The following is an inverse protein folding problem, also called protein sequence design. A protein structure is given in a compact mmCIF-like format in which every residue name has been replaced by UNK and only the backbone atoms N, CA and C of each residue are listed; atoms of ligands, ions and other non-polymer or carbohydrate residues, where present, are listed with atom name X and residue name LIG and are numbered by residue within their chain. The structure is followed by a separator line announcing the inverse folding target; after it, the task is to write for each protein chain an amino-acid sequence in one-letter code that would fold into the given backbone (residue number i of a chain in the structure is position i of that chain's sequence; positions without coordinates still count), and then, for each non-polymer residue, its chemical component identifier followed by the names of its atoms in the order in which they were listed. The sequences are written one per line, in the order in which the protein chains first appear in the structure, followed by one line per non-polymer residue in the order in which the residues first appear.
data_IF_578298963918
#
_entry.id   IF_578298963918
#
_cell.length_a   1.000
_cell.length_b   1.000
_cell.length_c   1.000
_cell.angle_alpha   90.00
_cell.angle_beta   90.00
_cell.angle_gamma   90.00
#
_symmetry.space_group_name_H-M   'P 1'
#
loop_
_entity.id
_entity.type
_entity.pdbx_description
1 polymer ?
#
# COMPACT_ATOMS: atom_id res chain seq x y z
N UNK A 1 11.60 -6.97 11.65
CA UNK A 1 11.41 -5.34 11.51
C UNK A 1 12.53 -4.49 12.81
N UNK A 2 13.32 -3.89 12.44
CA UNK A 2 13.94 -3.50 13.43
C UNK A 2 13.53 -2.14 14.49
N UNK A 3 14.41 -1.68 15.07
CA UNK A 3 13.77 -0.75 16.10
C UNK A 3 13.81 0.47 15.42
N UNK A 4 14.92 1.35 14.42
CA UNK A 4 14.61 2.17 13.60
C UNK A 4 12.89 2.63 13.54
N UNK A 5 12.98 1.38 12.21
CA UNK A 5 11.30 1.56 11.91
C UNK A 5 10.55 2.20 12.21
N UNK A 6 10.42 1.25 13.35
CA UNK A 6 9.17 0.92 14.98
C UNK A 6 9.36 2.30 15.17
N UNK A 7 10.66 3.45 15.42
CA UNK A 7 10.51 4.51 15.86
C UNK A 7 10.14 5.57 15.07
N UNK A 8 10.68 5.33 13.72
CA UNK A 8 9.67 6.56 12.84
C UNK A 8 8.48 6.51 12.51
N UNK A 9 7.98 5.21 12.45
CA UNK A 9 6.42 4.92 12.06
C UNK A 9 5.78 5.08 12.87
N UNK A 10 6.26 5.19 14.07
CA UNK A 10 5.22 5.28 15.67
C UNK A 10 4.68 6.59 15.53
N UNK A 11 5.47 7.54 15.28
CA UNK A 11 4.92 9.26 15.29
C UNK A 11 4.64 9.53 14.55
N UNK A 12 4.00 8.83 13.33
CA UNK A 12 3.54 9.43 12.17
C UNK A 12 2.07 8.52 11.69
N UNK A 13 1.55 7.47 12.16
CA UNK A 13 0.26 6.81 12.49
C UNK A 13 -0.69 7.92 12.36
N UNK A 14 -1.49 8.11 11.91
CA UNK A 14 -2.52 8.64 11.04
C UNK A 14 -2.29 9.89 10.23
N UNK A 15 -1.11 9.87 9.26
CA UNK A 15 -0.90 11.07 8.88
C UNK A 15 -0.51 10.81 7.39
N UNK A 16 -0.80 11.95 6.78
CA UNK A 16 -0.53 11.74 5.40
C UNK A 16 0.35 11.98 4.67
N UNK A 17 1.60 12.46 4.83
CA UNK A 17 2.78 12.65 4.50
C UNK A 17 2.92 13.86 3.86
N UNK A 18 4.15 13.44 2.83
CA UNK A 18 4.54 14.43 1.54
C UNK A 18 4.93 13.59 0.40
N UNK A 19 5.25 14.35 -0.56
CA UNK A 19 5.21 13.79 -1.67
C UNK A 19 4.23 13.38 -2.26
N UNK A 20 3.90 12.61 -3.20
CA UNK A 20 2.77 12.29 -4.00
C UNK A 20 1.70 12.14 -2.96
N UNK A 21 1.74 12.27 -1.39
CA UNK A 21 0.37 12.17 -1.10
C UNK A 21 -0.64 12.89 -0.26
N UNK A 22 -2.02 12.42 -0.77
CA UNK A 22 -2.85 13.23 -0.60
C UNK A 22 -4.55 13.05 0.09
N UNK A 23 -5.26 13.45 0.11
CA UNK A 23 -6.63 13.49 0.41
C UNK A 23 -7.25 14.61 -0.24
N UNK A 24 -8.22 14.37 -1.34
CA UNK A 24 -9.06 14.94 -2.40
C UNK A 24 -10.62 14.72 -2.06
N UNK A 25 -11.10 15.92 -2.04
CA UNK A 25 -12.35 16.00 -2.27
C UNK A 25 -12.75 16.12 -3.40
N UNK A 26 -13.10 14.97 -4.32
CA UNK A 26 -13.41 15.21 -5.91
C UNK A 26 -15.18 15.07 -5.98
N UNK A 27 -15.37 15.14 -7.13
CA UNK A 27 -17.03 15.10 -7.88
C UNK A 27 -16.72 14.18 -9.12
N UNK A 28 -18.31 12.96 -9.08
CA UNK A 28 -17.88 11.69 -10.25
C UNK A 28 -18.15 12.75 -11.27
N UNK A 29 -17.56 13.22 -12.32
CA UNK A 29 -18.12 13.99 -13.89
C UNK A 29 -18.50 12.90 -14.37
N UNK A 30 -17.97 11.90 -14.57
CA UNK A 30 -18.77 10.49 -15.68
C UNK A 30 -19.16 9.54 -15.16
N UNK A 31 -20.36 8.61 -15.46
CA UNK A 31 -19.46 7.05 -15.65
C UNK A 31 -19.80 6.43 -17.06
N UNK A 32 -19.11 5.14 -16.68
CA UNK A 32 -18.80 4.45 -17.81
C UNK A 32 -19.27 3.50 -18.13
N UNK A 33 -19.85 2.33 -16.94
CA UNK A 33 -19.89 1.34 -16.69
C UNK A 33 -20.89 1.58 -15.32
N UNK A 34 -22.43 1.66 -15.73
CA UNK A 34 -23.29 2.14 -14.81
C UNK A 34 -23.70 0.95 -13.78
N UNK A 35 -23.43 -0.52 -14.44
CA UNK A 35 -23.89 -1.48 -12.99
C UNK A 35 -22.70 -1.54 -11.99
N UNK A 36 -21.53 -1.56 -12.66
CA UNK A 36 -20.18 -1.58 -11.80
C UNK A 36 -20.24 -0.08 -10.94
N UNK A 37 -20.39 0.93 -11.52
CA UNK A 37 -20.84 2.22 -10.73
C UNK A 37 -21.28 1.97 -9.38
N UNK A 38 -22.80 1.37 -9.45
CA UNK A 38 -23.81 1.54 -8.80
C UNK A 38 -23.68 -0.07 -7.77
N UNK A 39 -22.70 -0.67 -8.34
CA UNK A 39 -22.34 -1.70 -7.23
C UNK A 39 -20.91 -1.25 -6.25
N UNK A 40 -20.50 -0.53 -6.76
CA UNK A 40 -18.91 0.48 -5.62
C UNK A 40 -19.68 2.06 -5.20
N UNK A 41 -21.03 2.31 -5.21
CA UNK A 41 -21.62 3.16 -4.96
C UNK A 41 -21.50 4.82 -5.42
N UNK A 42 -21.50 4.45 -6.35
CA UNK A 42 -20.91 5.81 -7.41
C UNK A 42 -22.27 5.80 -8.37
N UNK A 43 -22.30 7.39 -8.08
CA UNK A 43 -23.14 7.60 -9.36
C UNK A 43 -22.39 8.87 -9.98
N UNK A 44 -23.20 9.66 -11.27
CA UNK A 44 -22.68 10.93 -11.68
C UNK A 44 -23.05 12.24 -10.88
N UNK A 45 -21.78 13.55 -10.21
CA UNK A 45 -22.27 14.19 -9.44
C UNK A 45 -22.24 14.04 -8.17
N UNK A 46 -22.13 12.81 -7.69
CA UNK A 46 -21.78 12.47 -6.29
C UNK A 46 -20.03 12.71 -5.90
N UNK A 47 -19.77 13.11 -4.80
CA UNK A 47 -18.76 13.31 -4.08
C UNK A 47 -17.80 12.44 -3.61
N UNK A 48 -17.05 12.25 -4.03
CA UNK A 48 -16.13 11.17 -3.45
C UNK A 48 -14.92 11.82 -2.57
N UNK A 49 -14.19 10.64 -1.74
CA UNK A 49 -12.64 11.28 -1.05
C UNK A 49 -11.84 10.36 -1.35
N UNK A 50 -10.87 10.84 -2.05
CA UNK A 50 -9.51 10.02 -2.31
C UNK A 50 -8.39 10.30 -1.26
N UNK A 51 -7.66 9.26 -0.72
CA UNK A 51 -6.84 8.96 -0.15
C UNK A 51 -5.50 8.32 -0.40
N UNK A 52 -4.60 8.73 -0.58
CA UNK A 52 -3.23 8.45 -1.21
C UNK A 52 -1.91 8.92 -0.09
N UNK A 53 -1.87 7.63 0.73
CA UNK A 53 -0.45 7.40 1.52
C UNK A 53 -0.63 5.89 1.66
N UNK A 54 0.75 5.57 2.44
CA UNK A 54 1.18 4.34 2.46
C UNK A 54 1.72 4.26 3.80
N UNK A 55 3.21 3.23 4.37
CA UNK A 55 3.49 3.36 5.26
C UNK A 55 4.75 4.02 6.41
N UNK A 56 4.00 5.39 5.57
CA UNK A 56 5.20 6.59 6.29
C UNK A 56 6.49 5.99 6.00
N UNK A 57 7.68 6.47 7.12
CA UNK A 57 8.75 6.07 7.60
C UNK A 57 9.40 4.81 8.03
N UNK A 58 8.32 4.08 8.19
CA UNK A 58 8.53 2.77 8.56
C UNK A 58 8.76 1.92 7.53
N UNK A 59 7.75 1.80 6.16
CA UNK A 59 8.19 1.07 5.02
C UNK A 59 8.94 1.39 4.50
N UNK A 60 9.56 2.53 4.50
CA UNK A 60 10.80 3.18 3.92
C UNK A 60 12.15 2.50 4.81
N UNK A 61 11.97 2.98 6.21
CA UNK A 61 13.41 2.36 6.34
C UNK A 61 13.35 0.74 6.44
N UNK A 62 12.05 0.31 6.52
CA UNK A 62 12.24 -1.34 6.41
C UNK A 62 13.04 -1.73 4.97
N UNK A 63 12.66 -0.84 3.76
CA UNK A 63 13.43 -1.11 2.40
C UNK A 63 14.62 -0.92 2.60
N UNK A 64 14.98 0.53 3.47
CA UNK A 64 16.79 0.64 3.41
C UNK A 64 17.33 -0.47 4.42
N UNK A 65 17.25 -0.74 5.34
CA UNK A 65 17.31 -2.24 6.18
C UNK A 65 17.70 -3.32 5.47
N UNK A 66 16.49 -4.03 4.48
CA UNK A 66 16.43 -4.90 3.78
C UNK A 66 17.81 -4.67 2.75
N UNK A 67 17.89 -3.76 2.05
CA UNK A 67 18.59 -3.26 0.88
C UNK A 67 20.06 -3.48 1.17
N UNK A 68 20.42 -2.95 2.60
CA UNK A 68 21.80 -3.06 3.15
C UNK A 68 22.09 -4.71 3.49
N UNK A 69 21.08 -4.92 3.94
CA UNK A 69 21.32 -6.55 4.40
C UNK A 69 21.69 -7.50 3.31
N UNK A 70 21.05 -7.53 1.96
CA UNK A 70 21.10 -7.92 0.36
C UNK A 70 22.55 -7.94 -0.05
N UNK A 71 22.45 -6.46 0.08
CA UNK A 71 23.80 -5.95 -0.51
C UNK A 71 25.29 -6.26 -0.08
N UNK A 72 25.04 -6.77 1.39
CA UNK A 72 26.07 -7.67 2.17
C UNK A 72 26.11 -8.70 1.66
N UNK A 73 25.01 -9.53 1.63
CA UNK A 73 24.78 -11.15 1.23
C UNK A 73 25.48 -11.37 -0.16
N UNK A 74 25.17 -10.23 -0.94
CA UNK A 74 25.47 -10.45 -2.40
C UNK A 74 27.00 -10.51 -2.42
N UNK A 75 27.59 -9.31 -1.62
CA UNK A 75 29.16 -9.13 -1.82
C UNK A 75 29.88 -10.54 -1.07
N UNK A 76 29.47 -11.29 0.09
CA UNK A 76 30.43 -12.24 0.72
C UNK A 76 29.72 -13.56 -0.47
N UNK A 77 28.99 -13.33 -1.12
CA UNK A 77 28.77 -14.63 -2.26
C UNK A 77 29.18 -14.13 -3.34
N UNK A 78 30.06 -12.87 -3.47
CA UNK A 78 30.85 -12.76 -4.85
C UNK A 78 29.92 -12.69 -6.33
N UNK A 79 28.65 -12.17 -6.04
CA UNK A 79 27.17 -12.18 -6.84
C UNK A 79 27.70 -10.56 -7.46
N UNK A 80 27.87 -10.91 -8.64
CA UNK A 80 27.52 -9.01 -9.57
C UNK A 80 26.36 -9.03 -10.06
N UNK A 81 25.93 -8.14 -9.77
CA UNK A 81 24.41 -7.64 -10.63
C UNK A 81 24.84 -7.20 -11.68
N UNK A 82 23.53 -6.94 -12.65
CA UNK A 82 23.65 -6.13 -13.68
C UNK A 82 23.60 -4.60 -13.62
N UNK A 83 22.80 -4.63 -12.13
CA UNK A 83 23.10 -3.02 -11.84
C UNK A 83 22.39 -3.25 -10.08
N UNK A 84 23.88 -2.48 -9.51
CA UNK A 84 23.10 -2.26 -8.10
C UNK A 84 22.24 -2.44 -6.96
N UNK A 85 20.92 -1.33 -7.82
CA UNK A 85 19.76 -1.24 -7.59
C UNK A 85 18.65 -2.31 -7.27
N UNK A 86 19.35 -3.61 -8.57
CA UNK A 86 18.42 -4.43 -7.96
C UNK A 86 19.10 -5.94 -6.80
N UNK A 87 19.44 -5.28 -5.77
CA UNK A 87 19.76 -6.19 -4.41
C UNK A 87 18.61 -6.80 -4.61
N UNK A 88 18.73 -8.25 -4.00
CA UNK A 88 17.91 -9.00 -3.99
C UNK A 88 18.36 -10.62 -3.31
N UNK A 89 17.23 -11.51 -2.86
CA UNK A 89 17.67 -12.80 -2.37
C UNK A 89 16.86 -13.77 -2.20
N UNK A 90 17.27 -15.02 -2.46
CA UNK A 90 16.14 -16.01 -3.05
C UNK A 90 15.21 -16.08 -1.71
N UNK A 91 14.11 -16.27 -2.48
CA UNK A 91 12.38 -16.35 -1.44
C UNK A 91 12.59 -16.73 -0.63
N UNK A 92 13.07 -17.88 -0.62
CA UNK A 92 13.33 -19.07 0.64
C UNK A 92 14.36 -19.20 1.75
N UNK A 93 15.41 -17.77 1.50
CA UNK A 93 16.38 -17.39 2.77
C UNK A 93 16.11 -16.86 3.47
N UNK A 94 16.94 -16.59 4.68
CA UNK A 94 16.76 -16.28 5.71
C UNK A 94 16.40 -14.86 5.47
N UNK A 95 17.13 -14.14 4.70
CA UNK A 95 17.14 -12.37 4.29
C UNK A 95 15.27 -12.41 3.48
N UNK A 96 15.09 -13.05 2.42
CA UNK A 96 14.22 -13.35 1.70
C UNK A 96 13.13 -13.68 2.32
N UNK A 97 12.80 -14.24 3.43
CA UNK A 97 11.60 -14.29 4.55
C UNK A 97 11.54 -13.59 5.70
N UNK A 98 12.70 -12.94 6.01
CA UNK A 98 12.70 -11.66 7.12
C UNK A 98 12.40 -10.78 6.06
N UNK A 99 12.57 -10.26 5.32
CA UNK A 99 12.09 -9.17 4.36
C UNK A 99 10.63 -9.43 4.10
N UNK A 100 9.75 -10.54 3.63
CA UNK A 100 8.73 -10.82 3.50
C UNK A 100 7.86 -10.68 4.28
N UNK A 101 8.59 -10.90 5.75
CA UNK A 101 7.46 -10.72 7.28
C UNK A 101 7.65 -9.08 7.35
N UNK A 102 8.71 -8.42 6.86
CA UNK A 102 8.62 -7.05 7.76
C UNK A 102 8.36 -6.00 6.59
N UNK A 103 7.97 -6.39 5.31
CA UNK A 103 7.20 -5.78 4.39
C UNK A 103 5.97 -5.93 4.50
N UNK A 104 4.67 -7.30 4.91
CA UNK A 104 3.55 -7.60 5.51
C UNK A 104 3.44 -6.53 6.73
N UNK A 105 4.43 -6.11 7.36
CA UNK A 105 4.13 -5.32 9.10
C UNK A 105 4.25 -4.31 7.98
N UNK A 106 4.85 -3.77 7.39
CA UNK A 106 4.88 -2.26 6.83
C UNK A 106 3.57 -2.03 5.90
N UNK A 107 2.69 -3.50 5.20
CA UNK A 107 1.85 -2.96 4.70
C UNK A 107 0.52 -2.44 5.71
N UNK A 108 0.02 -3.81 6.65
CA UNK A 108 -0.50 -4.00 7.79
C UNK A 108 -0.20 -2.76 8.44
N UNK A 109 0.86 -1.66 8.63
CA UNK A 109 0.87 -0.37 9.39
C UNK A 109 0.58 0.79 8.44
N UNK A 110 0.70 0.39 6.67
CA UNK A 110 0.07 1.78 6.19
C UNK A 110 -1.79 1.23 6.04
N UNK A 111 -2.55 0.34 6.20
CA UNK A 111 -3.44 -0.33 6.24
C UNK A 111 -4.04 0.45 7.55
N UNK A 112 -3.47 0.40 8.40
CA UNK A 112 -4.15 1.15 9.63
C UNK A 112 -4.22 2.64 9.80
N UNK A 113 -2.67 3.10 8.83
CA UNK A 113 -2.53 4.62 8.90
C UNK A 113 -3.72 5.16 7.64
N UNK A 114 -3.97 4.03 6.56
CA UNK A 114 -5.51 4.64 6.29
C UNK A 114 -7.00 4.46 6.84
N UNK A 115 -6.53 3.52 7.69
CA UNK A 115 -8.07 3.33 8.21
C UNK A 115 -8.15 4.94 9.50
N UNK A 116 -7.24 4.81 10.36
CA UNK A 116 -6.61 6.19 10.93
C UNK A 116 -7.22 7.20 10.26
N UNK A 117 -7.07 7.70 9.30
CA UNK A 117 -7.34 8.81 8.37
C UNK A 117 -8.97 8.71 8.29
N UNK A 118 -9.36 7.65 7.27
CA UNK A 118 -10.57 7.73 7.09
C UNK A 118 -11.68 7.84 8.07
N UNK A 119 -11.00 7.24 9.51
CA UNK A 119 -12.05 7.84 10.58
C UNK A 119 -11.90 9.35 10.85
N UNK A 120 -10.82 10.28 10.67
CA UNK A 120 -10.68 11.56 10.78
C UNK A 120 -10.83 12.29 9.23
N UNK A 121 -11.93 11.66 8.59
CA UNK A 121 -12.32 12.21 7.25
C UNK A 121 -13.76 12.22 7.49
N UNK A 122 -14.49 10.66 8.04
CA UNK A 122 -15.66 10.56 8.15
C UNK A 122 -15.79 11.96 10.00
N UNK A 123 -15.30 12.13 11.00
CA UNK A 123 -15.19 13.11 11.71
C UNK A 123 -15.39 14.71 11.58
N UNK A 124 -14.74 14.77 10.41
CA UNK A 124 -14.75 16.28 9.55
C UNK A 124 -15.69 16.50 9.13
N UNK A 125 -16.48 15.47 7.99
CA UNK A 125 -17.65 15.65 7.58
C UNK A 125 -18.58 15.52 8.72
N UNK A 126 -18.89 14.87 9.10
CA UNK A 126 -19.89 15.21 10.72
C UNK A 126 -20.14 16.04 11.32
N UNK A 127 -18.74 17.22 11.31
CA UNK A 127 -18.60 18.40 12.25
C UNK A 127 -18.88 19.63 11.03
N UNK A 128 -18.26 19.46 10.00
CA UNK A 128 -19.31 20.68 9.07
C UNK A 128 -20.65 19.83 7.62
N UNK A 129 -21.17 19.04 8.21
CA UNK A 129 -22.50 18.86 7.73
C UNK A 129 -23.62 18.84 9.21
N UNK A 130 -23.30 18.14 9.57
CA UNK A 130 -24.14 18.00 10.79
C UNK A 130 -24.72 16.82 10.90
N UNK A 131 -24.20 15.89 10.35
CA UNK A 131 -24.87 14.84 10.19
C UNK A 131 -24.14 13.51 10.24
N UNK A 132 -24.28 12.20 10.72
CA UNK A 132 -23.75 11.21 10.70
C UNK A 132 -23.18 10.71 9.63
N UNK A 133 -21.63 9.95 9.43
CA UNK A 133 -21.08 9.80 8.29
C UNK A 133 -21.70 8.76 8.01
N UNK A 134 -22.42 7.79 8.41
CA UNK A 134 -23.56 6.89 7.84
C UNK A 134 -24.63 7.45 6.70
N UNK A 135 -25.17 8.65 7.69
CA UNK A 135 -26.28 8.96 6.85
C UNK A 135 -25.55 9.99 5.51
N UNK A 136 -24.56 10.28 5.96
CA UNK A 136 -23.75 10.89 4.57
C UNK A 136 -23.27 10.32 3.62
N UNK A 137 -23.23 8.45 3.78
CA UNK A 137 -22.83 7.60 2.74
C UNK A 137 -21.61 7.73 2.34
N UNK A 138 -20.37 7.78 3.41
CA UNK A 138 -18.92 7.90 3.93
C UNK A 138 -18.45 6.21 3.78
N UNK A 139 -18.91 4.90 3.17
CA UNK A 139 -18.99 4.32 2.85
C UNK A 139 -17.27 3.70 2.00
N UNK A 140 -16.44 3.02 2.34
CA UNK A 140 -15.28 2.91 1.35
C UNK A 140 -15.44 2.13 0.32
N UNK A 141 -15.57 2.81 -0.91
CA UNK A 141 -15.25 1.54 -2.08
C UNK A 141 -14.48 0.75 -2.20
N UNK A 142 -13.27 0.93 -2.15
CA UNK A 142 -12.00 0.16 -2.24
C UNK A 142 -10.86 0.40 -1.05
N UNK A 143 -9.46 -0.42 -1.12
CA UNK A 143 -8.62 0.12 -0.77
C UNK A 143 -7.72 -0.96 -1.52
N UNK A 144 -6.39 -0.16 -2.07
CA UNK A 144 -5.49 -0.61 -3.08
C UNK A 144 -4.02 -0.15 -2.68
N UNK A 145 -3.30 -1.16 -2.71
CA UNK A 145 -1.96 -0.83 -2.74
C UNK A 145 -1.38 -0.96 -3.99
N UNK A 146 -0.44 -0.18 -4.57
CA UNK A 146 0.64 -0.08 -5.55
C UNK A 146 1.89 -0.18 -5.59
N UNK A 147 2.13 -0.18 -4.97
CA UNK A 147 3.80 -1.14 -4.22
C UNK A 147 3.81 -1.63 -2.90
N UNK A 148 3.71 -3.75 -3.59
CA UNK A 148 3.42 -4.69 -3.11
C UNK A 148 4.26 -5.67 -3.59
N UNK A 149 4.84 -6.70 -3.03
CA UNK A 149 4.76 -8.44 -3.11
C UNK A 149 3.92 -8.99 -2.62
N UNK A 150 3.14 -9.76 -3.91
CA UNK A 150 2.07 -11.21 -2.94
C UNK A 150 3.04 -11.88 -3.73
N UNK A 151 2.66 -13.10 -3.10
CA UNK A 151 2.26 -14.77 -3.29
C UNK A 151 0.86 -15.23 -4.19
N UNK A 152 1.01 -15.20 -5.04
CA UNK A 152 -0.39 -15.37 -6.35
C UNK A 152 -0.42 -16.92 -7.30
N UNK A 153 -1.12 -17.63 -7.47
CA UNK A 153 -1.61 -18.35 -8.62
C UNK A 153 -1.78 -18.06 -9.52
N UNK A 154 -1.19 -17.75 -10.64
CA UNK A 154 -1.25 -17.65 -11.87
C UNK A 154 -0.95 -18.73 -12.94
N UNK A 155 -1.75 -18.59 -14.25
CA UNK A 155 -1.70 -19.52 -15.15
C UNK A 155 -0.89 -19.11 -16.29
N UNK A 156 0.25 -20.29 -15.88
CA UNK A 156 1.57 -19.35 -17.24
C UNK A 156 1.24 -20.68 -18.50
N UNK A 157 2.37 -20.60 -19.60
CA UNK A 157 2.44 -21.56 -20.64
C UNK A 157 3.13 -22.51 -19.85
N UNK A 158 3.74 -23.04 -19.07
CA UNK A 158 4.34 -24.08 -18.04
C UNK A 158 3.35 -24.39 -17.05
N UNK A 159 1.92 -24.39 -17.23
CA UNK A 159 0.70 -24.54 -16.23
C UNK A 159 0.44 -23.94 -15.13
N UNK A 160 -0.39 -23.95 -14.10
CA UNK A 160 -0.55 -23.09 -12.85
C UNK A 160 0.76 -23.04 -12.14
N UNK A 161 1.28 -21.79 -11.56
CA UNK A 161 2.31 -21.45 -10.90
C UNK A 161 2.25 -20.79 -9.90
N UNK A 162 2.65 -21.22 -8.54
CA UNK A 162 2.90 -20.02 -7.39
C UNK A 162 3.59 -19.23 -7.42
N UNK A 163 3.46 -18.06 -7.79
CA UNK A 163 4.34 -16.73 -7.99
C UNK A 163 4.40 -15.42 -6.96
N UNK A 164 5.65 -15.19 -6.60
CA UNK A 164 5.72 -13.37 -6.17
C UNK A 164 6.04 -12.90 -6.78
N UNK A 165 5.15 -11.93 -6.77
CA UNK A 165 4.33 -10.95 -7.89
C UNK A 165 5.02 -9.35 -7.09
N UNK A 166 6.08 -9.11 -7.82
CA UNK A 166 6.48 -7.59 -7.46
C UNK A 166 5.93 -6.32 -8.20
N UNK A 167 5.02 -5.82 -7.69
CA UNK A 167 4.26 -4.26 -7.96
C UNK A 167 4.68 -2.91 -7.29
N UNK A 168 5.62 -2.39 -8.23
CA UNK A 168 5.79 -0.66 -8.20
C UNK A 168 4.99 -0.29 -9.01
N UNK A 169 4.48 0.67 -8.33
CA UNK A 169 3.45 1.89 -8.98
C UNK A 169 2.60 0.86 -9.80
N UNK A 170 2.29 -0.23 -9.41
CA UNK A 170 1.27 -0.86 -10.36
C UNK A 170 0.09 -1.58 -9.60
N UNK A 171 -1.38 -1.85 -9.92
CA UNK A 171 -2.10 -2.38 -9.24
C UNK A 171 -2.69 -3.80 -9.54
N UNK A 172 -3.06 -3.94 -8.48
CA UNK A 172 -3.59 -5.54 -8.54
C UNK A 172 -5.23 -5.60 -9.49
N UNK A 173 -5.47 -5.93 -10.38
CA UNK A 173 -6.73 -6.47 -11.14
C UNK A 173 -6.64 -7.72 -11.48
N UNK A 174 -7.39 -8.20 -10.53
CA UNK A 174 -7.67 -9.75 -10.33
C UNK A 174 -9.02 -10.06 -11.68
#
# INVERSE_FOLDING_TARGET
MGESARKRGLRQLGTLGSGNHFLEIQAVDRIFEPELAGALGLAAGSVAVMLHTGSRGLGHQVATDFIQRMDERLRREGTVLVDRQLSCAPIASDDGAAYLGAMAAAANFAWANRQAITHGIRTAFETVFGAPWRDLGLDVAYDISHNMAKIESHATPEGDRRLLVHRKGATRAF
#
